data_IF_989247480171
#
_entry.id   IF_989247480171
#
_cell.length_a   1.000
_cell.length_b   1.000
_cell.length_c   1.000
_cell.angle_alpha   90.00
_cell.angle_beta   90.00
_cell.angle_gamma   90.00
#
_symmetry.space_group_name_H-M   'P 1'
#
loop_
_entity.id
_entity.type
_entity.pdbx_description
1 polymer ?
#
# COMPACT_ATOMS: atom_id res chain seq x y z
N UNK A 1 -50.69 -27.35 -31.32
CA UNK A 1 -51.28 -26.83 -30.30
C UNK A 1 -49.99 -25.88 -29.60
N UNK A 2 -50.62 -24.82 -28.87
CA UNK A 2 -50.32 -23.68 -28.17
C UNK A 2 -49.23 -23.96 -27.00
N UNK A 3 -48.37 -24.02 -26.56
CA UNK A 3 -47.71 -23.97 -25.27
C UNK A 3 -47.25 -22.49 -24.90
N UNK A 4 -47.73 -21.92 -24.45
CA UNK A 4 -46.71 -20.32 -23.97
C UNK A 4 -46.74 -20.60 -22.41
N UNK A 5 -46.16 -19.88 -21.58
CA UNK A 5 -45.42 -19.38 -20.77
C UNK A 5 -44.17 -19.92 -20.07
N UNK A 6 -43.18 -19.04 -19.45
CA UNK A 6 -43.10 -17.84 -19.31
C UNK A 6 -42.16 -17.37 -18.62
N UNK A 7 -41.10 -16.25 -19.62
CA UNK A 7 -40.07 -15.78 -19.20
C UNK A 7 -40.41 -15.01 -17.83
N UNK A 8 -40.11 -15.86 -16.41
CA UNK A 8 -40.34 -14.43 -15.31
C UNK A 8 -39.17 -14.06 -15.20
N UNK A 9 -39.26 -12.37 -15.29
CA UNK A 9 -38.45 -11.55 -14.74
C UNK A 9 -37.66 -12.03 -13.79
N UNK A 10 -36.55 -12.68 -13.82
CA UNK A 10 -35.74 -12.94 -12.58
C UNK A 10 -35.02 -11.39 -12.13
N UNK A 11 -35.81 -11.07 -10.65
CA UNK A 11 -34.84 -9.82 -10.27
C UNK A 11 -33.34 -10.46 -10.39
N UNK A 12 -32.53 -9.64 -10.93
CA UNK A 12 -30.90 -9.55 -11.08
C UNK A 12 -30.58 -9.89 -9.42
N UNK A 13 -30.13 -10.92 -9.16
CA UNK A 13 -29.33 -11.69 -7.74
C UNK A 13 -30.66 -13.34 -7.47
N UNK A 14 -30.96 -13.55 -7.39
CA UNK A 14 -31.82 -14.88 -7.21
C UNK A 14 -31.03 -15.88 -8.07
N UNK A 15 -29.94 -16.55 -7.40
CA UNK A 15 -29.63 -18.05 -7.71
C UNK A 15 -30.61 -18.97 -6.95
N UNK A 16 -31.58 -19.87 -7.87
CA UNK A 16 -31.41 -21.15 -8.00
C UNK A 16 -30.89 -22.68 -7.90
N UNK A 17 -30.27 -22.62 -6.39
CA UNK A 17 -29.42 -24.20 -6.97
C UNK A 17 -30.35 -25.12 -6.65
N UNK A 18 -30.18 -26.17 -8.08
CA UNK A 18 -30.72 -27.35 -7.75
C UNK A 18 -30.14 -28.80 -7.18
N UNK A 19 -30.52 -29.17 -5.89
CA UNK A 19 -29.97 -30.19 -5.44
C UNK A 19 -30.31 -31.69 -6.13
N UNK A 20 -29.37 -31.98 -6.36
CA UNK A 20 -29.79 -33.39 -7.19
C UNK A 20 -29.92 -34.64 -6.06
N UNK A 21 -31.10 -34.95 -6.51
CA UNK A 21 -31.77 -35.75 -6.11
C UNK A 21 -31.29 -36.94 -5.40
N UNK A 22 -31.66 -37.00 -4.10
CA UNK A 22 -31.46 -38.26 -3.35
C UNK A 22 -32.81 -39.36 -3.45
N UNK A 23 -32.59 -40.77 -4.14
CA UNK A 23 -33.30 -41.37 -4.87
C UNK A 23 -34.16 -41.67 -4.16
N UNK A 24 -35.66 -41.43 -3.77
CA UNK A 24 -36.66 -42.28 -2.90
C UNK A 24 -38.08 -41.49 -2.36
N UNK A 25 -37.98 -40.40 -2.58
CA UNK A 25 -39.05 -39.49 -2.33
C UNK A 25 -40.01 -38.79 -3.73
N UNK A 26 -41.48 -39.52 -4.04
CA UNK A 26 -42.25 -38.98 -5.00
C UNK A 26 -42.75 -37.51 -4.56
N UNK A 27 -42.70 -36.09 -4.85
CA UNK A 27 -43.47 -35.52 -4.57
C UNK A 27 -42.50 -34.35 -3.86
N UNK A 28 -43.08 -32.87 -4.32
CA UNK A 28 -42.31 -31.64 -4.60
C UNK A 28 -40.83 -31.34 -4.67
N UNK A 29 -40.48 -30.69 -5.69
CA UNK A 29 -39.16 -30.42 -6.13
C UNK A 29 -38.45 -29.30 -4.82
N UNK A 30 -37.40 -29.49 -4.14
CA UNK A 30 -36.94 -28.59 -3.33
C UNK A 30 -35.82 -27.79 -3.97
N UNK A 31 -37.21 -26.22 -4.34
CA UNK A 31 -35.89 -25.22 -4.64
C UNK A 31 -35.60 -24.50 -3.66
N UNK A 32 -33.76 -24.43 -3.12
CA UNK A 32 -33.55 -23.17 -2.10
C UNK A 32 -33.32 -22.16 -3.21
N UNK A 33 -34.30 -21.05 -2.73
CA UNK A 33 -34.00 -19.91 -3.30
C UNK A 33 -32.97 -19.22 -2.05
N UNK A 34 -31.62 -19.26 -2.61
CA UNK A 34 -30.38 -18.43 -2.14
C UNK A 34 -30.84 -16.82 -2.16
N UNK A 35 -31.95 -16.43 -1.19
CA UNK A 35 -31.34 -15.07 -1.47
C UNK A 35 -30.35 -14.19 -1.13
N UNK A 36 -29.10 -13.74 -1.58
CA UNK A 36 -28.05 -12.85 -1.28
C UNK A 36 -28.72 -12.28 -0.65
N UNK A 37 -28.14 -12.12 0.75
CA UNK A 37 -28.20 -10.98 1.32
C UNK A 37 -27.19 -9.32 0.90
N UNK A 38 -28.28 -9.16 0.60
CA UNK A 38 -27.57 -7.64 0.00
C UNK A 38 -26.97 -6.86 0.83
N UNK A 39 -25.24 -6.98 0.64
CA UNK A 39 -23.92 -6.20 1.04
C UNK A 39 -24.69 -4.78 1.11
N UNK A 40 -24.70 -4.36 2.47
CA UNK A 40 -24.81 -2.88 3.19
C UNK A 40 -23.86 -1.83 2.35
N UNK A 41 -24.43 -0.87 1.85
CA UNK A 41 -23.89 0.11 1.40
C UNK A 41 -22.69 0.52 1.51
N UNK A 42 -22.44 0.41 2.67
CA UNK A 42 -20.79 0.28 3.34
C UNK A 42 -19.89 -0.87 2.95
N UNK A 43 -20.26 -1.78 3.10
CA UNK A 43 -19.87 -3.39 2.62
C UNK A 43 -19.12 -3.54 1.46
N UNK A 44 -20.24 -2.81 0.76
CA UNK A 44 -19.50 -2.20 -1.37
C UNK A 44 -18.79 -1.52 -1.04
N UNK A 45 -18.84 -0.20 0.06
CA UNK A 45 -18.19 1.08 -0.80
C UNK A 45 -16.60 0.24 0.02
N UNK A 46 -16.64 -0.14 1.16
CA UNK A 46 -15.02 -0.60 1.94
C UNK A 46 -14.75 -1.80 0.74
N UNK A 47 -15.62 -2.43 0.41
CA UNK A 47 -14.76 -3.44 -0.76
C UNK A 47 -14.07 -3.32 -1.73
N UNK A 48 -14.86 -1.76 -2.29
CA UNK A 48 -14.45 -0.65 -3.42
C UNK A 48 -13.28 -0.41 -2.92
N UNK A 49 -13.26 0.63 -1.93
CA UNK A 49 -12.49 0.72 -1.85
C UNK A 49 -11.33 0.33 -1.21
N UNK A 50 -11.07 -1.17 -0.97
CA UNK A 50 -9.60 -1.95 -0.25
C UNK A 50 -9.40 -2.66 -1.90
N UNK A 51 -10.65 -2.79 -2.60
CA UNK A 51 -9.84 -2.95 -4.53
C UNK A 51 -9.12 -2.22 -4.76
N UNK A 52 -9.67 -0.60 -4.93
CA UNK A 52 -8.85 0.07 -5.58
C UNK A 52 -7.48 0.09 -5.04
N UNK A 53 -7.52 0.67 -3.35
CA UNK A 53 -5.86 0.76 -2.69
C UNK A 53 -5.25 -0.90 -3.12
N UNK A 54 -5.54 -2.12 -3.05
CA UNK A 54 -4.98 -2.89 -3.99
C UNK A 54 -4.57 -2.91 -5.33
N UNK A 55 -5.52 -1.77 -6.06
CA UNK A 55 -4.78 -1.95 -7.37
C UNK A 55 -3.76 -0.98 -7.20
N UNK A 56 -3.83 0.09 -6.60
CA UNK A 56 -2.88 1.00 -6.20
C UNK A 56 -1.92 1.03 -5.68
N UNK A 57 -1.77 -0.36 -5.08
CA UNK A 57 -0.51 -0.59 -3.90
C UNK A 57 0.79 -0.34 -4.23
N UNK A 58 0.94 -0.39 -5.64
CA UNK A 58 2.74 -0.01 -6.11
C UNK A 58 2.88 1.43 -6.52
N UNK A 59 1.42 1.90 -6.57
CA UNK A 59 1.75 3.63 -6.87
C UNK A 59 1.80 4.38 -5.00
N UNK A 60 1.12 3.77 -4.05
CA UNK A 60 1.17 4.39 -3.05
C UNK A 60 2.14 3.94 -2.05
N UNK A 61 3.29 3.35 -3.08
CA UNK A 61 4.47 2.48 -2.31
C UNK A 61 5.34 3.97 -1.41
N UNK A 62 5.20 4.91 -2.20
CA UNK A 62 6.31 6.00 -1.47
C UNK A 62 5.54 6.53 -0.04
N UNK A 63 4.37 7.07 -0.36
CA UNK A 63 3.07 7.14 0.89
C UNK A 63 2.49 6.43 1.69
N UNK A 64 2.98 4.58 1.65
CA UNK A 64 2.97 3.79 2.79
C UNK A 64 4.03 3.64 3.28
N UNK A 65 5.42 3.99 2.72
CA UNK A 65 6.96 4.02 3.35
C UNK A 65 7.24 5.17 4.24
N UNK A 66 6.38 6.49 3.83
CA UNK A 66 6.48 7.81 4.52
C UNK A 66 5.51 7.69 5.84
N UNK A 67 5.07 7.09 5.96
CA UNK A 67 3.71 6.87 7.09
C UNK A 67 4.29 5.99 7.56
N UNK A 68 4.45 5.24 7.45
CA UNK A 68 5.11 3.75 7.96
C UNK A 68 6.60 4.25 8.76
N UNK A 69 7.69 5.51 8.37
CA UNK A 69 8.59 5.87 8.72
C UNK A 69 8.26 7.02 9.75
N UNK A 70 6.69 7.71 9.49
CA UNK A 70 6.81 8.19 10.88
C UNK A 70 6.00 7.84 12.21
N UNK A 71 5.43 6.69 12.01
CA UNK A 71 4.70 5.56 12.83
C UNK A 71 6.03 5.61 13.60
N UNK A 72 7.01 4.83 13.05
CA UNK A 72 8.29 3.80 13.34
C UNK A 72 8.78 5.09 14.27
N UNK A 73 9.00 6.64 13.65
CA UNK A 73 9.59 7.54 14.39
C UNK A 73 8.86 7.62 15.57
N UNK A 74 7.82 7.91 15.98
CA UNK A 74 6.48 7.92 17.16
C UNK A 74 6.81 6.98 17.78
N UNK A 75 6.61 5.54 17.52
CA UNK A 75 7.21 4.43 18.48
C UNK A 75 8.81 4.89 19.09
N UNK A 76 9.41 4.52 18.31
CA UNK A 76 11.21 5.08 18.75
C UNK A 76 11.04 6.24 19.47
N UNK A 77 10.65 7.20 19.26
CA UNK A 77 10.71 8.31 20.47
C UNK A 77 9.84 7.93 21.71
N UNK A 78 8.77 7.44 21.72
CA UNK A 78 8.42 6.95 23.11
C UNK A 78 8.66 5.91 23.27
N UNK A 79 9.49 4.55 22.98
CA UNK A 79 9.55 3.86 23.46
C UNK A 79 11.00 3.61 23.69
N UNK A 80 11.85 4.02 22.77
CA UNK A 80 13.27 3.64 22.86
C UNK A 80 13.67 4.92 22.40
N UNK A 81 13.96 6.34 22.63
CA UNK A 81 14.47 7.50 22.41
C UNK A 81 15.98 7.25 22.18
N UNK A 82 16.49 6.53 23.18
CA UNK A 82 18.31 6.06 22.76
C UNK A 82 18.39 5.54 21.77
N UNK A 83 17.95 5.07 20.52
CA UNK A 83 17.62 4.35 19.63
C UNK A 83 18.11 5.62 18.53
N UNK A 84 18.46 7.07 18.86
CA UNK A 84 18.92 7.93 17.99
C UNK A 84 20.62 7.25 17.73
N UNK A 85 21.26 6.93 19.17
CA UNK A 85 22.23 6.77 18.96
C UNK A 85 22.66 5.52 17.63
N UNK A 86 21.95 5.01 17.80
CA UNK A 86 21.74 3.65 16.26
C UNK A 86 21.50 4.14 15.32
N UNK A 87 20.46 5.06 14.70
CA UNK A 87 20.14 5.34 14.10
C UNK A 87 20.83 6.60 13.13
N UNK A 88 21.61 7.65 13.75
CA UNK A 88 22.64 8.30 13.56
C UNK A 88 23.79 8.09 12.40
N UNK A 89 24.39 6.81 13.20
CA UNK A 89 25.33 5.97 12.24
C UNK A 89 24.84 5.60 10.95
N UNK A 90 23.80 5.05 11.49
CA UNK A 90 22.83 4.17 10.35
C UNK A 90 22.63 4.79 9.14
N UNK A 91 22.36 6.52 9.33
CA UNK A 91 21.67 7.66 8.27
C UNK A 91 23.28 7.17 7.64
N UNK A 92 24.57 7.08 7.55
CA UNK A 92 25.75 7.41 7.23
C UNK A 92 25.47 5.75 6.10
N UNK A 93 24.84 4.52 6.26
CA UNK A 93 24.79 3.86 5.24
C UNK A 93 24.53 3.82 3.62
N UNK A 94 23.86 5.13 3.19
CA UNK A 94 23.64 5.35 1.77
C UNK A 94 25.12 6.15 1.33
N UNK A 95 25.58 6.34 2.33
CA UNK A 95 27.29 7.25 1.76
C UNK A 95 27.85 5.74 1.28
N UNK A 96 27.87 5.08 2.18
CA UNK A 96 28.67 3.61 2.10
C UNK A 96 28.49 2.98 1.33
N UNK A 97 27.22 3.26 0.75
CA UNK A 97 26.38 2.00 -0.42
C UNK A 97 26.90 2.82 -1.91
N UNK A 98 27.02 4.54 -1.84
CA UNK A 98 27.20 5.10 -3.24
C UNK A 98 28.73 5.06 -2.95
N UNK A 99 29.68 5.14 -2.45
CA UNK A 99 30.96 4.82 -2.48
C UNK A 99 31.26 3.39 -3.58
N UNK A 100 30.48 2.50 -2.39
CA UNK A 100 30.97 0.81 -2.55
C UNK A 100 30.45 0.69 -4.20
N UNK A 101 29.11 1.07 -4.53
CA UNK A 101 28.28 1.05 -5.94
C UNK A 101 29.24 1.68 -7.30
N UNK A 102 29.93 3.30 -6.30
CA UNK A 102 30.32 3.88 -7.68
C UNK A 102 31.78 2.91 -7.69
N UNK A 103 32.64 2.08 -6.60
CA UNK A 103 33.96 1.77 -6.84
C UNK A 103 33.62 0.21 -7.77
N UNK A 104 32.55 -0.43 -7.59
CA UNK A 104 32.50 -1.75 -8.25
C UNK A 104 31.99 -1.22 -9.49
N UNK A 105 30.90 -0.03 -9.98
CA UNK A 105 30.82 0.23 -11.14
C UNK A 105 30.70 1.73 -11.48
N UNK A 106 31.79 2.24 -12.14
CA UNK A 106 31.81 3.81 -12.04
C UNK A 106 30.35 4.48 -13.22
N UNK A 107 29.74 5.52 -12.60
CA UNK A 107 28.91 5.94 -13.43
C UNK A 107 28.96 7.29 -13.78
N UNK A 108 28.53 7.97 -14.76
CA UNK A 108 29.27 8.95 -15.13
C UNK A 108 27.60 9.70 -15.88
N UNK A 109 27.96 10.96 -15.39
CA UNK A 109 26.75 11.96 -16.01
C UNK A 109 25.28 11.48 -15.05
N UNK A 110 24.32 11.35 -16.51
CA UNK A 110 22.75 11.69 -15.32
C UNK A 110 22.90 10.16 -14.34
N UNK A 111 23.47 8.84 -15.08
CA UNK A 111 22.89 8.04 -14.12
C UNK A 111 24.18 8.23 -12.92
N UNK A 112 25.20 9.28 -12.56
CA UNK A 112 25.85 9.17 -11.18
C UNK A 112 24.51 10.29 -10.35
N UNK A 113 24.14 11.84 -11.60
CA UNK A 113 23.28 12.31 -10.93
C UNK A 113 22.10 11.65 -10.04
N UNK A 114 21.82 10.85 -10.50
CA UNK A 114 20.64 9.80 -10.42
C UNK A 114 20.79 8.74 -9.23
N UNK A 115 21.86 8.31 -8.77
CA UNK A 115 22.41 8.04 -7.77
C UNK A 115 22.86 8.45 -6.54
N UNK A 116 23.42 10.21 -6.90
CA UNK A 116 23.61 10.92 -6.03
C UNK A 116 22.03 11.40 -5.37
N UNK A 117 20.82 11.84 -6.47
CA UNK A 117 19.87 12.14 -6.13
C UNK A 117 19.11 11.10 -5.03
N UNK A 118 18.66 9.66 -5.30
CA UNK A 118 18.72 8.89 -4.26
C UNK A 118 19.78 8.96 -2.90
N UNK A 119 20.48 8.91 -2.98
CA UNK A 119 21.49 9.02 -1.52
C UNK A 119 20.81 10.00 -0.75
N UNK A 120 21.07 11.09 -1.35
CA UNK A 120 20.50 12.43 -0.68
C UNK A 120 18.97 12.02 -0.48
N UNK A 121 18.45 11.81 -0.75
CA UNK A 121 16.74 11.70 -0.72
C UNK A 121 16.85 10.17 0.85
N UNK A 122 17.71 9.45 0.73
CA UNK A 122 17.68 8.65 1.23
C UNK A 122 18.86 9.33 2.93
N UNK A 123 19.38 9.43 2.44
CA UNK A 123 19.98 10.26 3.78
C UNK A 123 18.94 11.21 4.36
N UNK A 124 18.30 12.50 3.45
CA UNK A 124 17.08 13.18 4.58
C UNK A 124 16.11 12.09 5.12
N UNK A 125 15.75 11.57 4.70
CA UNK A 125 14.45 10.66 5.26
C UNK A 125 15.21 9.76 6.64
N UNK A 126 16.26 9.36 6.54
CA UNK A 126 17.24 8.61 7.88
C UNK A 126 17.39 9.53 8.66
N UNK A 127 18.16 11.73 8.19
CA UNK A 127 18.24 12.35 9.36
C UNK A 127 16.80 12.35 10.26
N UNK A 128 15.70 13.19 9.03
CA UNK A 128 14.64 13.12 9.23
C UNK A 128 14.06 12.23 10.50
N UNK A 129 14.01 10.90 10.57
CA UNK A 129 13.66 9.57 11.47
C UNK A 129 14.20 10.27 12.48
N UNK A 130 15.88 10.06 12.70
CA UNK A 130 16.55 10.59 13.60
C UNK A 130 15.96 11.56 14.52
N UNK A 131 15.82 12.92 13.72
CA UNK A 131 15.30 13.94 14.19
C UNK A 131 13.92 13.77 15.01
N UNK A 132 12.89 13.17 13.93
CA UNK A 132 11.58 12.73 15.47
C UNK A 132 12.28 11.91 16.45
N UNK A 133 12.85 11.01 16.45
CA UNK A 133 13.57 10.32 17.59
C UNK A 133 13.49 11.11 18.56
N UNK A 134 14.62 11.70 18.29
CA UNK A 134 15.44 13.03 19.32
C UNK A 134 14.80 14.14 19.74
N UNK A 135 13.76 14.67 19.08
CA UNK A 135 13.43 15.79 19.79
C UNK A 135 11.66 15.84 19.34
N UNK A 136 10.80 14.37 19.05
CA UNK A 136 9.48 14.03 18.88
C UNK A 136 8.87 13.99 17.60
N UNK A 137 7.52 13.80 17.28
CA UNK A 137 7.32 14.14 16.20
C UNK A 137 6.59 15.49 16.11
N UNK A 138 6.21 16.62 16.94
CA UNK A 138 5.89 17.49 17.31
C UNK A 138 6.81 19.24 16.86
N UNK A 139 8.01 18.34 16.74
CA UNK A 139 8.81 19.73 16.66
C UNK A 139 8.60 20.26 15.16
N UNK A 140 8.78 21.28 14.86
CA UNK A 140 8.08 22.35 14.41
C UNK A 140 9.30 22.37 13.30
N UNK A 141 8.39 22.19 11.68
CA UNK A 141 8.82 22.18 10.56
C UNK A 141 9.36 20.36 10.12
N UNK A 142 9.26 19.56 10.63
CA UNK A 142 9.34 18.32 10.67
C UNK A 142 8.25 17.64 10.06
N UNK A 143 7.14 18.44 9.94
CA UNK A 143 5.76 18.04 9.26
C UNK A 143 6.23 18.51 7.39
N UNK A 144 6.96 19.73 7.48
CA UNK A 144 7.42 20.63 5.79
C UNK A 144 8.27 19.65 5.59
N UNK A 145 9.29 19.16 6.16
CA UNK A 145 10.34 18.05 5.66
C UNK A 145 10.31 17.17 5.36
N UNK A 146 9.29 16.11 5.98
CA UNK A 146 7.95 15.26 6.04
C UNK A 146 7.97 15.05 4.58
N UNK A 147 6.97 16.15 4.22
CA UNK A 147 6.43 16.46 3.01
C UNK A 147 6.88 16.56 2.12
N UNK A 148 8.97 17.28 1.57
CA UNK A 148 9.19 17.63 0.63
C UNK A 148 9.95 15.95 0.62
N UNK A 149 10.19 15.44 1.40
CA UNK A 149 10.88 13.71 1.13
C UNK A 149 10.08 13.57 0.55
N UNK A 150 8.37 13.22 0.89
CA UNK A 150 7.32 12.47 0.36
C UNK A 150 7.32 12.87 -1.25
N UNK A 151 7.23 13.87 -1.69
CA UNK A 151 7.01 14.53 -2.32
C UNK A 151 7.96 14.80 -3.68
N UNK A 152 9.28 14.71 -3.22
CA UNK A 152 10.55 13.81 -4.46
C UNK A 152 10.89 12.53 -4.24
N UNK A 153 10.40 11.69 -3.12
CA UNK A 153 10.10 10.38 -3.46
C UNK A 153 8.50 10.16 -4.26
N UNK A 154 7.64 10.49 -3.96
CA UNK A 154 6.61 10.51 -5.43
C UNK A 154 6.77 10.94 -6.67
N UNK A 155 7.63 11.68 -6.98
CA UNK A 155 8.21 12.06 -8.31
C UNK A 155 9.14 11.21 -8.76
N UNK A 156 10.14 10.50 -7.96
CA UNK A 156 10.89 9.95 -8.53
C UNK A 156 10.32 8.38 -8.84
N UNK A 157 9.50 8.08 -8.15
CA UNK A 157 8.81 6.54 -7.99
C UNK A 157 8.56 6.00 -9.29
N UNK A 158 7.81 6.85 -10.40
CA UNK A 158 7.32 6.35 -11.46
C UNK A 158 8.92 5.86 -12.83
N UNK A 159 9.73 6.59 -12.08
CA UNK A 159 10.84 6.64 -12.82
C UNK A 159 11.17 5.25 -12.44
N UNK A 160 11.63 4.78 -11.03
CA UNK A 160 12.51 3.79 -10.65
C UNK A 160 12.03 2.37 -10.96
N UNK A 161 10.45 2.50 -11.20
CA UNK A 161 9.26 1.53 -11.22
C UNK A 161 9.50 0.90 -12.91
N UNK A 162 10.06 1.91 -13.96
CA UNK A 162 10.11 1.69 -14.72
C UNK A 162 11.68 0.96 -15.78
N UNK A 163 12.41 0.96 -14.66
CA UNK A 163 13.52 0.79 -14.45
C UNK A 163 14.13 -0.64 -13.97
N UNK A 164 12.94 -1.08 -13.80
CA UNK A 164 12.99 -2.30 -13.20
C UNK A 164 12.31 -3.87 -14.41
#
# INVERSE_FOLDING_TARGET
MNTRTRARLLKTGAHTVQIPRTRGRRGVSPYVVVVPERPSLTHEATAMLLRWLWRSRTALAPTGAALGALVLGVLLHLLAPWAVYLLAPLAAAPLVWLALAHRSRPAHGPALAWRTGLVALALSALAQLATVVAYGPLASGLDVWWLLNLLVAQTAWPVLRRTR
#
